data_IF_215569029686
#
_entry.id   IF_215569029686
#
_cell.length_a   1.000
_cell.length_b   1.000
_cell.length_c   1.000
_cell.angle_alpha   90.00
_cell.angle_beta   90.00
_cell.angle_gamma   90.00
#
_symmetry.space_group_name_H-M   'P 1'
#
loop_
_entity.id
_entity.type
_entity.pdbx_description
1 polymer ?
#
# COMPACT_ATOMS: atom_id res chain seq x y z
N UNK A 1 -5.41 16.30 10.01
CA UNK A 1 -4.17 15.53 9.27
C UNK A 1 -3.36 15.77 10.03
N UNK A 2 -1.91 15.39 10.26
CA UNK A 2 -1.08 15.26 10.69
C UNK A 2 0.35 15.28 9.36
N UNK A 3 1.22 16.15 9.89
CA UNK A 3 2.03 16.67 8.64
C UNK A 3 2.87 15.51 8.38
N UNK A 4 3.45 14.24 9.30
CA UNK A 4 3.70 13.39 8.50
C UNK A 4 2.98 12.46 7.59
N UNK A 5 1.61 12.58 7.72
CA UNK A 5 0.94 11.89 6.68
C UNK A 5 1.09 12.49 5.74
N UNK A 6 0.63 13.49 5.57
CA UNK A 6 0.47 14.25 4.02
C UNK A 6 2.12 14.24 3.42
N UNK A 7 3.54 13.73 4.10
CA UNK A 7 4.75 14.38 3.69
C UNK A 7 4.81 12.64 3.30
N UNK A 8 4.05 11.60 3.94
CA UNK A 8 4.22 10.00 3.14
C UNK A 8 3.24 9.87 1.67
N UNK A 9 2.18 10.27 1.92
CA UNK A 9 1.37 10.95 0.43
C UNK A 9 1.90 11.33 -0.39
N UNK A 10 2.73 12.09 -0.02
CA UNK A 10 3.51 12.83 -1.28
C UNK A 10 4.63 12.28 -1.85
N UNK A 11 5.21 11.45 -0.57
CA UNK A 11 6.12 10.43 -1.15
C UNK A 11 5.45 8.68 -2.05
N UNK A 12 4.47 8.44 -1.65
CA UNK A 12 3.58 7.69 -2.25
C UNK A 12 3.14 7.67 -3.82
N UNK A 13 2.92 9.15 -3.57
CA UNK A 13 2.46 9.51 -4.72
C UNK A 13 3.74 9.88 -6.12
N UNK A 14 4.95 10.32 -5.41
CA UNK A 14 6.13 10.34 -6.57
C UNK A 14 6.76 8.39 -6.92
N UNK A 15 6.15 7.76 -6.36
CA UNK A 15 6.10 6.58 -7.41
C UNK A 15 5.92 6.28 -7.78
N UNK A 16 4.91 7.22 -8.64
CA UNK A 16 4.02 7.06 -10.21
C UNK A 16 2.83 5.91 -10.23
N UNK A 17 2.88 4.89 -8.70
CA UNK A 17 2.01 3.87 -9.31
C UNK A 17 1.47 3.60 -7.24
N UNK A 18 0.58 3.75 -6.96
CA UNK A 18 -0.38 3.79 -5.58
C UNK A 18 -1.65 3.20 -5.63
N UNK A 19 -2.04 2.27 -4.57
CA UNK A 19 -2.92 1.59 -4.69
C UNK A 19 -3.81 1.04 -3.25
N UNK A 20 -4.55 0.16 -2.88
CA UNK A 20 -5.10 0.31 -1.44
C UNK A 20 -4.61 -1.30 -0.89
N UNK A 21 -4.35 -1.40 0.52
CA UNK A 21 -3.82 -2.61 0.74
C UNK A 21 -4.80 -2.91 2.15
N UNK A 22 -5.60 -4.05 1.98
CA UNK A 22 -6.69 -4.56 3.11
C UNK A 22 -5.39 -5.39 3.85
N UNK A 23 -5.20 -5.28 4.91
CA UNK A 23 -4.68 -6.29 6.11
C UNK A 23 -5.51 -7.00 7.03
N UNK A 24 -5.81 -8.30 6.76
CA UNK A 24 -6.47 -8.80 7.27
C UNK A 24 -5.92 -9.39 8.67
N UNK A 25 -6.12 -9.41 10.04
CA UNK A 25 -5.95 -10.09 11.14
C UNK A 25 -6.07 -11.67 11.24
N UNK A 26 -5.51 -12.14 11.78
CA UNK A 26 -5.97 -13.63 11.85
C UNK A 26 -6.36 -13.99 13.07
N UNK A 27 -6.95 -13.04 14.19
CA UNK A 27 -8.01 -13.49 15.45
C UNK A 27 -8.48 -12.07 15.53
N UNK A 28 -8.50 -10.90 15.30
CA UNK A 28 -9.97 -10.38 15.54
C UNK A 28 -10.59 -9.74 14.69
N UNK A 29 -10.73 -10.40 13.53
CA UNK A 29 -11.59 -9.90 12.35
C UNK A 29 -11.75 -8.71 11.98
N UNK A 30 -10.38 -7.56 12.70
CA UNK A 30 -10.04 -6.35 12.42
C UNK A 30 -9.63 -6.02 11.10
N UNK A 31 -9.32 -5.33 9.78
CA UNK A 31 -8.85 -5.09 9.01
C UNK A 31 -8.62 -3.53 8.89
N UNK A 32 -7.06 -3.94 8.74
CA UNK A 32 -6.39 -2.52 8.42
C UNK A 32 -6.40 -2.01 6.88
N UNK A 33 -6.31 -0.43 6.70
CA UNK A 33 -6.67 -0.34 5.24
C UNK A 33 -5.69 0.81 5.22
N UNK A 34 -5.01 0.78 4.11
CA UNK A 34 -3.77 1.70 3.83
C UNK A 34 -3.57 2.20 2.17
N UNK A 35 -3.50 3.33 2.08
CA UNK A 35 -3.14 3.72 0.55
C UNK A 35 -1.35 3.27 0.57
N UNK A 36 -1.01 3.05 -0.37
CA UNK A 36 0.13 2.10 -0.54
C UNK A 36 0.67 2.66 -1.65
N UNK A 37 2.31 2.72 -1.78
CA UNK A 37 3.11 3.06 -3.08
C UNK A 37 3.17 1.13 -3.37
N UNK A 38 2.96 0.94 -4.99
CA UNK A 38 2.84 -0.34 -5.44
C UNK A 38 4.13 -0.44 -6.43
N UNK A 39 4.99 -0.69 -5.57
CA UNK A 39 6.24 -0.74 -5.96
C UNK A 39 6.72 -2.42 -5.61
N UNK A 40 7.84 -2.67 -6.44
CA UNK A 40 7.96 -4.02 -5.82
C UNK A 40 8.67 -4.42 -4.78
N UNK A 41 9.51 -3.50 -4.22
CA UNK A 41 10.34 -3.55 -2.77
C UNK A 41 9.28 -3.38 -1.61
N UNK A 42 8.30 -2.11 -2.00
CA UNK A 42 7.31 -1.57 -0.83
C UNK A 42 6.29 -2.95 -0.41
N UNK A 43 5.81 -3.56 -1.91
CA UNK A 43 4.97 -4.57 -1.42
C UNK A 43 5.38 -5.82 -0.94
N UNK A 44 6.98 -6.07 -1.55
CA UNK A 44 7.40 -7.04 -0.75
C UNK A 44 7.86 -6.07 0.89
N UNK A 45 8.02 -5.49 1.22
CA UNK A 45 8.14 -5.21 2.32
C UNK A 45 7.33 -4.85 3.57
N UNK A 46 5.76 -4.73 2.71
CA UNK A 46 4.78 -4.80 3.48
C UNK A 46 4.01 -6.43 3.83
N UNK A 47 4.40 -6.87 2.84
CA UNK A 47 4.22 -8.99 2.54
C UNK A 47 5.10 -9.27 4.11
N UNK A 48 6.52 -9.03 3.81
CA UNK A 48 7.67 -9.35 4.87
C UNK A 48 7.45 -9.07 6.46
N UNK A 49 6.66 -8.14 6.37
CA UNK A 49 6.81 -7.67 7.32
C UNK A 49 5.29 -7.71 8.24
N UNK A 50 4.18 -7.47 7.52
CA UNK A 50 2.82 -7.61 8.10
C UNK A 50 2.61 -9.49 7.81
N UNK A 51 3.25 -9.88 7.27
CA UNK A 51 2.14 -10.82 6.32
C UNK A 51 2.50 -12.09 7.55
N UNK A 52 3.47 -12.26 8.31
CA UNK A 52 4.06 -13.45 9.34
C UNK A 52 2.42 -13.46 10.75
N UNK A 53 2.29 -11.95 10.66
CA UNK A 53 0.88 -11.68 11.90
C UNK A 53 -0.47 -11.71 11.42
N UNK A 54 -0.06 -11.57 10.23
CA UNK A 54 -1.44 -11.34 9.23
C UNK A 54 -2.18 -12.55 8.85
N UNK A 55 -3.17 -12.59 8.60
CA UNK A 55 -3.96 -14.06 7.98
C UNK A 55 -3.67 -13.76 5.92
N UNK A 56 -4.14 -12.72 5.53
CA UNK A 56 -4.07 -11.97 4.16
C UNK A 56 -3.60 -10.76 4.27
N UNK A 57 -3.02 -10.49 3.13
CA UNK A 57 -2.33 -9.00 2.86
C UNK A 57 -3.41 -9.06 1.43
N UNK A 58 -4.30 -8.39 1.11
CA UNK A 58 -4.64 -7.91 -0.82
C UNK A 58 -4.71 -6.39 -0.90
N UNK A 59 -4.10 -6.51 -1.54
CA UNK A 59 -3.74 -5.02 -2.81
C UNK A 59 -4.03 -4.86 -3.79
N UNK A 60 -4.86 -3.73 -4.35
CA UNK A 60 -5.18 -3.38 -5.51
C UNK A 60 -5.02 -2.28 -5.88
N UNK A 61 -5.20 -1.82 -7.00
CA UNK A 61 -4.57 -0.36 -7.46
C UNK A 61 -6.04 0.53 -7.17
N UNK A 62 -5.81 2.10 -7.32
CA UNK A 62 -7.03 2.76 -7.09
C UNK A 62 -8.02 2.53 -8.06
N UNK A 63 -8.37 1.71 -9.07
CA UNK A 63 -9.27 1.31 -9.59
C UNK A 63 -9.84 -0.22 -9.10
N UNK A 64 -9.45 -0.67 -7.98
CA UNK A 64 -10.01 -2.02 -7.28
C UNK A 64 -9.53 -3.16 -7.86
N UNK A 65 -8.46 -2.91 -8.36
CA UNK A 65 -8.50 -4.26 -9.56
C UNK A 65 -6.43 -4.42 -8.84
N UNK A 66 -6.95 -5.93 -8.61
CA UNK A 66 -6.16 -7.34 -7.86
C UNK A 66 -5.04 -6.83 -8.70
N UNK A 67 -3.91 -6.20 -7.33
CA UNK A 67 -2.25 -5.96 -7.89
C UNK A 67 -1.23 -7.53 -7.46
N UNK A 68 -1.65 -7.80 -6.27
CA UNK A 68 -1.20 -9.10 -5.40
C UNK A 68 -2.27 -9.30 -4.28
N UNK A 69 -2.05 -10.70 -3.61
CA UNK A 69 -2.71 -11.16 -3.04
C UNK A 69 -1.66 -11.80 -1.97
N UNK A 70 -1.72 -11.65 -0.57
CA UNK A 70 -0.56 -12.84 -0.06
C UNK A 70 -1.49 -13.58 1.16
N UNK A 71 -1.02 -15.00 1.78
CA UNK A 71 -1.36 -15.25 2.82
C UNK A 71 -0.30 -15.74 4.02
N UNK A 72 -0.28 -15.45 5.15
CA UNK A 72 0.85 -16.24 5.82
C UNK A 72 1.86 -16.17 5.15
N UNK A 73 2.06 -14.36 4.95
CA UNK A 73 3.10 -13.94 4.27
C UNK A 73 4.01 -14.80 3.15
N UNK A 74 2.87 -15.03 2.63
CA UNK A 74 3.09 -15.82 1.35
C UNK A 74 2.47 -15.37 0.19
N UNK A 75 3.31 -14.98 -1.25
CA UNK A 75 2.51 -14.68 -2.38
C UNK A 75 1.58 -15.45 -2.68
N UNK A 76 0.16 -14.90 -2.87
CA UNK A 76 -0.73 -16.22 -3.06
C UNK A 76 -1.31 -16.05 -4.78
N UNK A 77 -1.26 -14.96 -5.02
CA UNK A 77 -1.76 -13.92 -5.93
C UNK A 77 -1.28 -12.60 -6.68
N UNK A 78 -0.82 -13.18 -8.26
CA UNK A 78 -0.32 -11.98 -8.80
C UNK A 78 -0.71 -11.75 -10.11
N UNK A 79 -1.44 -10.92 -10.53
CA UNK A 79 -2.11 -10.76 -12.21
C UNK A 79 -0.69 -10.80 -13.39
N UNK A 80 0.01 -9.91 -12.69
CA UNK A 80 1.69 -9.23 -14.06
C UNK A 80 2.56 -10.13 -13.55
N UNK A 81 2.71 -11.02 -13.80
CA UNK A 81 3.91 -11.85 -13.78
C UNK A 81 5.24 -11.44 -13.38
N UNK A 82 5.94 -10.52 -14.26
CA UNK A 82 6.43 -9.28 -14.10
C UNK A 82 6.92 -8.88 -12.67
N UNK A 83 5.43 -8.23 -12.61
CA UNK A 83 5.56 -7.34 -11.40
C UNK A 83 5.86 -8.65 -10.00
N UNK A 84 5.37 -9.54 -10.21
CA UNK A 84 5.41 -10.94 -9.10
C UNK A 84 6.81 -11.63 -9.17
N UNK A 85 7.57 -10.78 -10.01
CA UNK A 85 8.84 -11.96 -10.18
C UNK A 85 9.98 -11.06 -9.36
N UNK A 86 9.65 -9.71 -9.66
CA UNK A 86 10.22 -8.46 -8.69
C UNK A 86 9.96 -8.39 -7.17
N UNK A 87 8.55 -8.95 -6.89
CA UNK A 87 8.17 -8.67 -5.60
C UNK A 87 9.03 -9.95 -5.13
N UNK A 88 8.85 -10.90 -5.90
CA UNK A 88 9.94 -12.30 -5.02
C UNK A 88 11.21 -11.87 -4.90
N UNK A 89 11.70 -11.14 -5.66
CA UNK A 89 13.58 -11.23 -5.70
C UNK A 89 13.62 -9.83 -4.55
N UNK A 90 12.83 -9.24 -3.77
CA UNK A 90 13.07 -8.61 -2.59
C UNK A 90 12.28 -9.30 -1.22
N UNK A 91 11.36 -10.05 -1.73
CA UNK A 91 10.54 -10.61 -0.59
C UNK A 91 11.00 -11.95 0.08
N UNK A 92 11.90 -12.97 -1.04
CA UNK A 92 12.60 -14.04 0.15
C UNK A 92 13.87 -14.35 0.63
N UNK A 93 14.76 -12.59 0.28
CA UNK A 93 15.89 -12.82 1.16
C UNK A 93 15.38 -12.06 2.82
N UNK A 94 14.19 -11.35 2.68
CA UNK A 94 13.00 -11.03 3.98
C UNK A 94 12.55 -12.48 4.69
N UNK A 95 11.81 -12.93 3.91
CA UNK A 95 11.30 -14.62 4.30
C UNK A 95 12.32 -15.00 4.93
N UNK A 96 13.68 -15.55 4.37
CA UNK A 96 14.96 -15.76 5.00
C UNK A 96 15.83 -15.43 5.81
N UNK A 97 15.38 -13.99 6.54
CA UNK A 97 16.37 -13.25 7.43
C UNK A 97 17.36 -12.95 7.01
N UNK A 98 17.72 -13.19 5.58
CA UNK A 98 19.17 -12.23 5.29
C UNK A 98 18.88 -11.09 5.17
N UNK A 99 17.77 -10.55 4.54
CA UNK A 99 17.67 -8.52 4.67
C UNK A 99 16.24 -8.15 5.50
N UNK A 100 16.39 -7.28 6.25
CA UNK A 100 15.33 -6.90 6.73
C UNK A 100 14.08 -6.19 5.85
N UNK A 101 13.23 -5.96 5.95
CA UNK A 101 12.18 -5.36 5.29
C UNK A 101 12.04 -4.04 5.67
N UNK A 102 11.99 -3.01 4.49
CA UNK A 102 12.56 -1.87 3.97
C UNK A 102 11.47 -1.34 4.61
N UNK A 103 11.30 0.34 5.11
CA UNK A 103 10.03 1.05 5.48
C UNK A 103 9.51 0.81 4.56
N UNK A 104 8.06 0.89 4.91
CA UNK A 104 6.80 0.77 4.33
C UNK A 104 5.99 2.22 3.86
N UNK A 105 6.17 2.02 2.47
CA UNK A 105 5.38 3.26 2.11
C UNK A 105 3.77 3.80 2.25
N UNK A 106 3.16 3.93 3.21
CA UNK A 106 1.74 3.46 3.40
C UNK A 106 1.21 4.66 4.60
N UNK A 107 0.09 4.68 4.75
CA UNK A 107 -1.07 5.82 5.14
C UNK A 107 -2.16 4.94 5.49
N UNK A 108 -2.63 5.44 6.74
CA UNK A 108 -3.95 4.88 6.60
C UNK A 108 -4.85 5.13 5.75
N UNK A 109 -5.88 4.37 5.55
CA UNK A 109 -6.86 4.71 4.38
C UNK A 109 -7.84 5.93 4.45
N UNK A 110 -8.27 6.73 6.28
CA UNK A 110 -8.43 7.25 6.41
C UNK A 110 -8.21 8.92 6.60
N UNK A 111 -6.85 8.46 6.61
CA UNK A 111 -5.75 10.00 6.21
C UNK A 111 -5.22 10.57 4.86
N UNK A 112 -5.44 9.32 4.38
CA UNK A 112 -5.63 9.39 2.60
C UNK A 112 -6.70 9.86 2.04
N UNK A 113 -7.71 9.70 2.29
CA UNK A 113 -9.53 10.11 2.21
C UNK A 113 -9.25 11.56 2.71
N UNK A 114 -9.13 11.52 3.61
CA UNK A 114 -9.41 13.05 4.56
C UNK A 114 -8.49 14.19 3.90
N UNK A 115 -7.04 13.63 3.22
CA UNK A 115 -6.23 14.44 2.18
C UNK A 115 -6.93 14.84 0.80
N UNK A 116 -7.32 13.75 0.15
CA UNK A 116 -7.69 13.86 -1.15
C UNK A 116 -9.12 14.55 -1.21
N UNK A 117 -9.60 14.51 -0.63
CA UNK A 117 -11.28 15.56 -0.19
C UNK A 117 -11.02 17.00 0.21
N UNK A 118 -9.74 17.15 1.09
CA UNK A 118 -8.91 18.94 1.29
C UNK A 118 -8.53 19.23 -0.39
N UNK A 119 -7.67 18.16 -1.04
CA UNK A 119 -7.45 18.60 -2.62
C UNK A 119 -8.34 19.12 -3.37
N UNK A 120 -9.47 17.83 -3.53
CA UNK A 120 -10.45 18.23 -4.10
C UNK A 120 -11.39 19.45 -3.80
N UNK A 121 -11.77 19.54 -2.49
CA UNK A 121 -12.27 21.04 -2.07
C UNK A 121 -11.73 22.29 -2.75
N UNK A 122 -10.27 22.61 -2.47
CA UNK A 122 -9.56 23.17 -2.93
C UNK A 122 -9.18 23.41 -4.18
N UNK A 123 -9.49 22.56 -5.15
CA UNK A 123 -9.29 22.58 -6.43
C UNK A 123 -10.98 23.19 -7.05
N UNK A 124 -11.75 22.85 -6.46
CA UNK A 124 -12.99 23.15 -6.73
C UNK A 124 -13.09 24.94 -6.36
N UNK A 125 -13.03 25.42 -5.20
CA UNK A 125 -12.96 26.42 -5.13
C UNK A 125 -11.98 27.13 -5.72
N UNK A 126 -10.71 27.08 -6.42
CA UNK A 126 -9.82 27.36 -7.26
C UNK A 126 -10.10 27.57 -8.58
N UNK A 127 -11.01 26.52 -9.50
CA UNK A 127 -12.08 26.41 -10.11
C UNK A 127 -13.57 27.94 -10.61
N UNK A 128 -13.99 27.52 -9.48
CA UNK A 128 -15.21 28.77 -9.27
C UNK A 128 -14.45 29.79 -9.27
N UNK A 129 -13.08 30.44 -8.44
CA UNK A 129 -12.49 31.68 -8.83
C UNK A 129 -11.99 32.27 -9.96
N UNK A 130 -11.96 31.19 -10.91
CA UNK A 130 -11.21 31.46 -12.38
C UNK A 130 -12.87 32.18 -13.06
N UNK A 131 -14.03 31.68 -12.52
CA UNK A 131 -15.02 31.98 -13.68
C UNK A 131 -15.67 33.71 -13.32
#
# INVERSE_FOLDING_TARGET
MKSEDEQMIQRIMDTDTMGYASVYDSGSGKREEYLVALTAENLASLIGRKGGETRQITVTDVLDRLVADSRRGTMDNCPDQRLCRKINQFLAPIQRGEKEAGEILAVSREAADEYFAAEEEAAILAECRMQ
#
